data_IF_221672008536
#
_entry.id   IF_221672008536
#
_cell.length_a   1.000
_cell.length_b   1.000
_cell.length_c   1.000
_cell.angle_alpha   90.00
_cell.angle_beta   90.00
_cell.angle_gamma   90.00
#
_symmetry.space_group_name_H-M   'P 1'
#
loop_
_entity.id
_entity.type
_entity.pdbx_description
1 polymer ?
#
# COMPACT_ATOMS: atom_id res chain seq x y z
N UNK A 1 -6.62 -28.90 -15.97
CA UNK A 1 -5.12 -28.54 -16.63
C UNK A 1 -5.15 -29.44 -17.58
N UNK A 2 -4.40 -28.60 -18.88
CA UNK A 2 -3.90 -29.81 -19.94
C UNK A 2 -2.96 -30.58 -19.70
N UNK A 3 -2.71 -31.58 -19.39
CA UNK A 3 -1.13 -33.07 -19.50
C UNK A 3 -0.12 -31.94 -19.88
N UNK A 4 0.83 -32.03 -19.08
CA UNK A 4 2.56 -31.11 -19.62
C UNK A 4 2.49 -29.67 -19.56
N UNK A 5 0.84 -28.65 -19.25
CA UNK A 5 1.33 -27.55 -18.76
C UNK A 5 2.53 -27.01 -17.85
N UNK A 6 2.76 -27.87 -16.73
CA UNK A 6 4.09 -27.65 -16.36
C UNK A 6 5.11 -27.19 -16.72
N UNK A 7 5.60 -28.49 -17.93
CA UNK A 7 6.71 -28.45 -18.66
C UNK A 7 6.42 -27.31 -19.88
N UNK A 8 5.47 -27.05 -20.23
CA UNK A 8 5.04 -25.75 -21.05
C UNK A 8 5.78 -24.84 -20.20
N UNK A 9 5.11 -24.14 -19.31
CA UNK A 9 5.37 -23.43 -18.12
C UNK A 9 6.50 -23.05 -17.81
N UNK A 10 7.27 -23.87 -17.76
CA UNK A 10 9.01 -23.90 -17.63
C UNK A 10 9.67 -23.28 -18.75
N UNK A 11 9.44 -23.87 -19.79
CA UNK A 11 10.06 -23.57 -20.89
C UNK A 11 9.58 -22.42 -21.62
N UNK A 12 8.74 -21.67 -21.37
CA UNK A 12 8.33 -20.34 -21.62
C UNK A 12 8.60 -18.96 -20.37
N UNK A 13 9.03 -19.52 -19.39
CA UNK A 13 9.69 -18.90 -18.25
C UNK A 13 10.86 -19.11 -18.62
N UNK A 14 12.03 -19.75 -18.94
CA UNK A 14 13.76 -19.57 -19.35
C UNK A 14 13.76 -18.83 -20.76
N UNK A 15 12.56 -18.84 -22.43
CA UNK A 15 12.52 -18.26 -22.68
C UNK A 15 12.83 -16.67 -22.70
N UNK A 16 11.80 -16.32 -21.99
CA UNK A 16 11.28 -15.25 -21.18
C UNK A 16 12.41 -14.60 -20.30
N UNK A 17 13.44 -14.83 -19.54
CA UNK A 17 14.34 -14.56 -19.46
C UNK A 17 16.01 -14.42 -19.90
N UNK A 18 15.87 -15.47 -21.15
CA UNK A 18 16.53 -15.46 -21.94
C UNK A 18 16.90 -14.29 -22.41
N UNK A 19 15.36 -13.95 -23.47
CA UNK A 19 15.02 -12.97 -24.30
C UNK A 19 15.38 -11.51 -23.40
N UNK A 20 14.63 -11.81 -21.83
CA UNK A 20 14.78 -10.39 -21.42
C UNK A 20 16.11 -10.13 -20.92
N UNK A 21 17.16 -10.45 -20.81
CA UNK A 21 18.79 -9.95 -20.48
C UNK A 21 19.33 -9.32 -21.97
N UNK A 22 19.02 -9.77 -23.21
CA UNK A 22 19.39 -9.11 -23.97
C UNK A 22 18.67 -8.01 -24.55
N UNK A 23 18.01 -7.48 -23.65
CA UNK A 23 17.14 -6.34 -24.19
C UNK A 23 18.08 -5.12 -23.77
N UNK A 24 18.33 -4.14 -25.00
CA UNK A 24 19.17 -2.58 -24.94
C UNK A 24 18.84 -2.07 -23.61
N UNK A 25 17.83 -2.08 -23.04
CA UNK A 25 17.40 -1.57 -21.85
C UNK A 25 18.24 -2.15 -20.42
N UNK A 26 18.26 -3.36 -20.49
CA UNK A 26 18.71 -3.96 -19.44
C UNK A 26 20.34 -4.30 -19.28
N UNK A 27 20.70 -4.33 -20.95
CA UNK A 27 22.58 -4.32 -21.40
C UNK A 27 23.24 -3.17 -20.48
N UNK A 28 22.45 -2.09 -20.80
CA UNK A 28 22.63 -0.52 -20.64
C UNK A 28 22.90 -0.53 -18.70
N UNK A 29 22.21 -1.04 -18.40
CA UNK A 29 21.94 -1.01 -16.97
C UNK A 29 23.14 -2.19 -16.05
N UNK A 30 22.94 -3.19 -16.77
CA UNK A 30 23.87 -4.57 -16.46
C UNK A 30 24.88 -5.15 -17.67
N UNK A 31 25.65 -4.04 -17.44
CA UNK A 31 26.76 -4.11 -19.11
C UNK A 31 27.40 -5.68 -18.44
N UNK A 32 27.97 -6.79 -19.54
CA UNK A 32 28.38 -7.94 -19.66
C UNK A 32 30.18 -8.14 -19.21
N UNK A 33 30.55 -6.41 -19.31
CA UNK A 33 31.78 -6.02 -18.32
C UNK A 33 31.70 -5.97 -16.80
N UNK A 34 30.41 -6.20 -16.37
CA UNK A 34 29.92 -6.34 -15.05
C UNK A 34 30.62 -7.67 -14.73
N UNK A 35 31.39 -7.63 -13.58
CA UNK A 35 32.16 -9.04 -12.59
C UNK A 35 30.57 -9.78 -12.45
N UNK A 36 30.37 -10.73 -11.94
CA UNK A 36 29.51 -11.45 -11.66
C UNK A 36 28.69 -11.29 -10.10
N UNK A 37 29.43 -10.77 -9.09
CA UNK A 37 29.63 -10.21 -8.21
C UNK A 37 28.86 -8.69 -7.93
N UNK A 38 29.31 -7.93 -8.72
CA UNK A 38 28.53 -6.86 -9.01
C UNK A 38 27.30 -7.12 -9.76
N UNK A 39 27.51 -7.90 -10.26
CA UNK A 39 26.09 -8.03 -11.18
C UNK A 39 24.96 -8.51 -9.87
N UNK A 40 25.16 -9.49 -9.39
CA UNK A 40 24.48 -10.24 -8.45
C UNK A 40 24.01 -8.93 -7.38
N UNK A 41 25.27 -7.74 -6.79
CA UNK A 41 24.64 -7.13 -5.94
C UNK A 41 24.02 -5.39 -6.83
N UNK A 42 23.95 -5.41 -8.22
CA UNK A 42 23.17 -4.48 -8.60
C UNK A 42 21.69 -4.88 -9.18
N UNK A 43 21.60 -6.43 -8.96
CA UNK A 43 20.23 -7.07 -9.26
C UNK A 43 19.90 -6.82 -7.81
N UNK A 44 20.67 -7.29 -6.86
CA UNK A 44 20.20 -7.02 -5.08
C UNK A 44 19.33 -5.61 -4.64
N UNK A 45 20.01 -4.67 -5.20
CA UNK A 45 20.19 -3.28 -4.70
C UNK A 45 18.61 -2.60 -5.73
N UNK A 46 18.72 -3.54 -6.86
CA UNK A 46 17.61 -3.20 -7.45
C UNK A 46 15.84 -3.67 -7.05
N UNK A 47 16.35 -4.94 -6.16
CA UNK A 47 15.37 -5.34 -5.47
C UNK A 47 15.04 -4.78 -4.19
N UNK A 48 15.81 -4.23 -3.59
CA UNK A 48 15.60 -3.26 -2.52
C UNK A 48 16.59 -3.84 -1.18
N UNK A 49 17.51 -4.81 -1.36
CA UNK A 49 18.06 -5.40 -0.51
C UNK A 49 17.68 -7.10 -0.03
N UNK A 50 16.72 -7.05 -1.20
CA UNK A 50 15.71 -8.27 -0.50
C UNK A 50 16.89 -9.83 -0.23
N UNK A 51 17.90 -10.45 -0.96
CA UNK A 51 18.66 -11.08 -0.92
C UNK A 51 19.33 -11.33 0.49
N UNK A 52 19.30 -12.86 0.99
CA UNK A 52 19.62 -13.00 1.96
C UNK A 52 21.80 -12.90 1.46
N UNK A 53 22.85 -12.88 2.17
CA UNK A 53 24.12 -12.75 1.94
C UNK A 53 23.95 -14.52 1.75
N UNK A 54 23.78 -15.18 1.85
CA UNK A 54 23.68 -16.74 1.71
C UNK A 54 23.20 -16.70 0.48
N UNK A 55 22.45 -15.94 -0.14
CA UNK A 55 21.70 -16.24 -1.46
C UNK A 55 22.68 -15.90 -2.37
N UNK A 56 22.53 -14.45 -2.07
CA UNK A 56 23.77 -13.81 -2.91
C UNK A 56 25.53 -14.41 -3.26
N UNK A 57 25.70 -14.92 -2.05
CA UNK A 57 27.22 -15.36 -2.18
C UNK A 57 26.66 -17.01 -3.19
N UNK A 58 25.74 -17.40 -2.96
CA UNK A 58 25.57 -19.23 -3.70
C UNK A 58 25.09 -18.55 -5.39
N UNK A 59 24.18 -17.13 -5.89
CA UNK A 59 24.18 -16.97 -7.22
C UNK A 59 25.58 -16.11 -7.66
N UNK A 60 26.90 -16.02 -6.76
CA UNK A 60 28.16 -15.58 -7.58
C UNK A 60 28.97 -16.77 -7.51
N UNK A 61 28.86 -17.75 -6.86
CA UNK A 61 29.59 -18.99 -7.05
C UNK A 61 29.17 -19.99 -8.09
N UNK A 62 27.52 -19.62 -8.00
CA UNK A 62 27.08 -20.42 -9.70
C UNK A 62 27.14 -19.88 -10.73
N UNK A 63 27.16 -18.43 -10.51
CA UNK A 63 27.73 -17.77 -11.80
C UNK A 63 29.21 -18.07 -12.66
N UNK A 64 30.47 -18.09 -11.66
CA UNK A 64 31.45 -18.56 -11.59
C UNK A 64 31.49 -19.94 -12.08
N UNK A 65 30.77 -21.02 -11.73
CA UNK A 65 30.66 -22.11 -12.22
C UNK A 65 29.58 -22.46 -13.53
N UNK A 66 29.22 -21.34 -14.51
CA UNK A 66 28.72 -21.53 -15.42
C UNK A 66 26.96 -21.30 -15.75
N UNK A 67 27.02 -20.58 -14.38
CA UNK A 67 25.15 -20.01 -14.84
C UNK A 67 25.37 -18.82 -15.19
N UNK A 68 24.23 -18.99 -16.43
CA UNK A 68 23.90 -17.94 -17.28
C UNK A 68 23.29 -16.45 -16.46
N UNK A 69 23.85 -15.22 -16.86
CA UNK A 69 22.70 -13.95 -16.17
C UNK A 69 21.58 -14.17 -15.94
N UNK A 70 20.53 -14.36 -17.13
CA UNK A 70 19.47 -14.73 -16.98
C UNK A 70 18.88 -16.17 -16.18
N UNK A 71 19.70 -16.71 -16.28
CA UNK A 71 19.27 -17.77 -14.38
C UNK A 71 19.53 -17.33 -13.31
N UNK A 72 20.50 -16.34 -13.57
CA UNK A 72 20.55 -15.68 -12.11
C UNK A 72 19.47 -14.68 -11.54
N UNK A 73 19.17 -14.02 -12.81
CA UNK A 73 18.42 -12.86 -12.98
C UNK A 73 16.85 -13.66 -12.08
N UNK A 74 16.62 -14.74 -12.87
CA UNK A 74 15.16 -15.93 -12.92
C UNK A 74 15.42 -15.81 -11.00
N UNK A 75 16.63 -16.83 -10.70
CA UNK A 75 16.89 -17.26 -9.46
C UNK A 75 16.54 -15.63 -8.40
N UNK A 76 17.07 -14.56 -8.79
CA UNK A 76 16.73 -13.60 -7.92
C UNK A 76 15.31 -12.99 -7.94
N UNK A 77 14.31 -13.25 -9.05
CA UNK A 77 13.04 -12.73 -9.21
C UNK A 77 12.49 -13.47 -8.70
N UNK A 78 12.35 -15.14 -8.64
CA UNK A 78 12.04 -16.23 -8.24
C UNK A 78 12.04 -16.34 -6.53
N UNK A 79 12.93 -15.40 -6.04
CA UNK A 79 13.30 -15.95 -4.69
C UNK A 79 12.04 -15.64 -3.61
N UNK A 80 12.17 -15.86 -2.49
CA UNK A 80 11.04 -16.03 -1.44
C UNK A 80 11.00 -14.60 -0.87
N UNK A 81 12.28 -14.34 -0.55
CA UNK A 81 12.19 -12.97 0.53
C UNK A 81 11.95 -11.66 -0.44
N UNK A 82 12.42 -11.76 -1.83
CA UNK A 82 11.85 -10.86 -2.68
C UNK A 82 10.24 -10.45 -2.85
N UNK A 83 9.70 -12.04 -3.19
CA UNK A 83 8.27 -11.99 -3.20
C UNK A 83 7.42 -11.54 -2.37
N UNK A 84 8.13 -12.05 -0.94
CA UNK A 84 7.34 -11.46 0.69
C UNK A 84 7.34 -10.45 0.48
N UNK A 85 8.75 -9.52 0.46
CA UNK A 85 9.13 -8.10 0.80
C UNK A 85 8.26 -7.11 -0.54
N UNK A 86 8.02 -7.79 -1.73
CA UNK A 86 7.02 -7.06 -2.68
C UNK A 86 5.44 -7.42 -2.19
N UNK A 87 5.02 -8.47 -1.58
CA UNK A 87 3.78 -8.73 -0.87
C UNK A 87 3.55 -7.99 0.06
N UNK A 88 4.40 -7.61 1.10
CA UNK A 88 4.27 -6.62 2.25
C UNK A 88 3.94 -5.19 1.52
N UNK A 89 4.80 -4.96 0.82
CA UNK A 89 4.67 -3.50 0.58
C UNK A 89 3.39 -3.26 -0.10
N UNK A 90 2.54 -4.17 -1.23
CA UNK A 90 1.42 -3.99 -1.78
C UNK A 90 0.20 -4.26 -0.74
N UNK A 91 0.97 -4.92 0.61
CA UNK A 91 -0.60 -5.25 1.28
C UNK A 91 -0.90 -3.63 1.86
N UNK A 92 0.27 -3.00 2.54
CA UNK A 92 0.34 -2.12 2.89
C UNK A 92 -0.33 -0.48 1.98
N UNK A 93 0.06 -1.11 0.71
CA UNK A 93 -0.78 0.08 0.06
C UNK A 93 -2.35 -0.02 -0.13
N UNK A 94 -2.64 -1.89 -0.23
CA UNK A 94 -3.87 -2.10 0.07
C UNK A 94 -4.61 -1.22 1.06
N UNK A 95 -4.01 -1.84 2.20
CA UNK A 95 -4.99 -0.59 3.29
C UNK A 95 -5.63 0.71 3.39
N UNK A 96 -4.48 1.24 2.77
CA UNK A 96 -4.47 2.62 2.36
C UNK A 96 -5.60 2.98 1.30
N UNK A 97 -5.38 1.93 0.17
CA UNK A 97 -6.96 2.35 -0.89
C UNK A 97 -8.04 1.86 -0.08
N UNK A 98 -8.28 0.29 0.70
CA UNK A 98 -9.64 -0.12 1.01
C UNK A 98 -10.12 0.99 2.32
N UNK A 99 -9.01 1.04 3.34
CA UNK A 99 -9.88 1.87 4.54
C UNK A 99 -9.54 3.71 4.35
N UNK A 100 -8.74 4.25 3.87
CA UNK A 100 -8.58 5.76 3.76
C UNK A 100 -8.93 6.20 2.23
N UNK A 101 -9.19 5.37 1.36
CA UNK A 101 -9.50 6.09 -0.06
C UNK A 101 -8.41 6.78 -0.41
N UNK A 102 -7.74 6.61 -0.76
CA UNK A 102 -6.35 7.86 -1.00
C UNK A 102 -5.02 6.72 -0.84
N UNK A 103 -4.04 7.39 -2.15
CA UNK A 103 -2.51 7.39 -2.07
C UNK A 103 -2.30 7.44 -0.59
N UNK A 104 -1.12 6.86 -0.06
CA UNK A 104 -0.24 7.43 1.19
C UNK A 104 0.27 8.98 1.28
N UNK A 105 0.41 9.17 0.28
CA UNK A 105 1.28 10.67 -0.24
C UNK A 105 0.08 11.78 -0.43
N UNK A 106 -1.26 11.27 -0.55
CA UNK A 106 -2.04 12.73 -1.18
C UNK A 106 -2.03 13.35 0.38
N UNK A 107 -2.59 14.61 0.04
CA UNK A 107 -3.23 15.53 0.94
C UNK A 107 -4.02 14.75 2.17
N UNK A 108 -3.55 14.58 3.69
CA UNK A 108 -3.32 15.77 4.11
C UNK A 108 -1.42 15.90 4.11
N UNK A 109 -1.10 14.62 4.20
CA UNK A 109 0.42 14.03 4.43
C UNK A 109 2.30 14.29 3.42
N UNK A 110 1.20 14.80 1.81
CA UNK A 110 2.15 14.75 1.09
C UNK A 110 3.28 14.14 1.02
N UNK A 111 3.39 12.71 1.70
CA UNK A 111 4.50 12.14 1.91
C UNK A 111 4.50 10.79 2.31
N UNK A 112 5.39 9.89 2.09
CA UNK A 112 4.82 8.33 2.59
C UNK A 112 5.56 7.88 3.85
N UNK A 113 5.70 8.64 5.30
CA UNK A 113 6.18 8.60 6.52
C UNK A 113 5.36 7.17 6.66
N UNK A 114 3.99 7.51 6.84
CA UNK A 114 2.69 6.55 7.40
C UNK A 114 3.28 5.18 6.63
N UNK A 115 3.22 5.37 5.35
CA UNK A 115 3.49 3.84 4.79
C UNK A 115 5.07 2.70 5.07
N UNK A 116 6.11 4.00 5.20
CA UNK A 116 7.06 3.04 5.21
C UNK A 116 7.13 2.77 6.98
N UNK A 117 6.42 3.93 7.94
CA UNK A 117 6.02 3.35 9.19
C UNK A 117 5.78 1.81 9.41
N UNK A 118 4.59 1.98 8.68
CA UNK A 118 3.56 0.36 8.80
C UNK A 118 4.21 -0.50 8.26
N UNK A 119 5.03 -0.31 6.91
CA UNK A 119 5.30 -1.39 6.04
C UNK A 119 7.00 -1.73 7.09
N UNK A 120 7.27 -0.90 7.46
CA UNK A 120 8.56 -1.25 8.78
C UNK A 120 8.32 -2.25 9.82
N UNK A 121 7.11 -1.69 10.61
CA UNK A 121 6.23 -2.31 11.36
C UNK A 121 6.06 -3.95 10.91
N UNK A 122 5.18 -4.15 9.85
CA UNK A 122 4.69 -5.34 8.87
C UNK A 122 6.09 -6.12 9.07
N UNK A 123 7.26 -5.51 8.46
CA UNK A 123 8.55 -6.67 8.53
C UNK A 123 8.66 -6.81 10.03
N UNK A 124 8.82 -6.38 10.64
CA UNK A 124 9.58 -6.42 11.96
C UNK A 124 8.82 -7.79 12.43
N UNK A 125 7.36 -7.92 12.34
CA UNK A 125 6.84 -9.14 12.39
C UNK A 125 6.81 -9.86 11.61
N UNK A 126 7.56 -10.20 10.59
CA UNK A 126 7.80 -10.89 9.62
C UNK A 126 6.18 -11.40 8.33
N UNK A 127 6.07 -9.97 8.53
CA UNK A 127 4.05 -9.98 7.47
C UNK A 127 3.31 -10.41 8.95
N UNK A 128 3.48 -10.42 9.43
CA UNK A 128 2.39 -10.75 10.75
C UNK A 128 1.45 -9.41 10.98
N UNK A 129 0.26 -9.40 9.96
CA UNK A 129 -0.71 -8.22 10.40
C UNK A 129 -1.23 -8.32 11.49
N UNK A 130 -1.31 -8.96 11.99
CA UNK A 130 -2.00 -8.98 13.37
C UNK A 130 -1.34 -8.65 14.68
N UNK A 131 -0.29 -9.27 14.90
CA UNK A 131 1.17 -8.96 15.70
C UNK A 131 1.29 -7.19 15.04
N UNK A 132 1.82 -7.21 13.97
CA UNK A 132 2.03 -6.02 13.22
C UNK A 132 0.76 -5.00 14.12
N UNK A 133 -0.18 -5.20 14.61
CA UNK A 133 -1.30 -4.15 15.05
C UNK A 133 -2.32 -3.73 14.03
N UNK A 134 -1.85 -4.01 12.28
CA UNK A 134 -1.86 -2.96 11.06
C UNK A 134 -3.32 -2.41 11.04
N UNK A 135 -3.84 -3.79 10.90
CA UNK A 135 -5.60 -3.54 10.55
C UNK A 135 -6.25 -2.54 11.67
N UNK A 136 -6.10 -2.94 12.79
CA UNK A 136 -6.70 -2.49 13.88
C UNK A 136 -6.04 -0.67 14.14
N UNK A 137 -4.57 -0.70 13.31
CA UNK A 137 -4.58 0.84 13.48
C UNK A 137 -5.61 1.31 12.25
N UNK A 138 -5.67 1.02 11.56
CA UNK A 138 -5.95 1.24 10.36
C UNK A 138 -7.91 2.24 10.44
N UNK A 139 -8.85 1.02 11.05
CA UNK A 139 -9.48 1.34 11.67
C UNK A 139 -9.79 2.29 12.65
N UNK A 140 -8.80 2.69 13.57
CA UNK A 140 -8.79 3.05 14.66
C UNK A 140 -7.88 4.26 14.87
N UNK A 141 -7.65 4.97 13.37
CA UNK A 141 -6.72 6.20 13.06
C UNK A 141 -7.84 6.92 13.37
N UNK A 142 -7.62 8.53 13.96
CA UNK A 142 -7.98 9.74 13.72
C UNK A 142 -8.71 9.74 12.37
N UNK A 143 -7.83 9.64 11.37
CA UNK A 143 -8.22 10.47 9.93
C UNK A 143 -9.82 8.97 9.53
N UNK A 144 -9.49 7.89 9.69
CA UNK A 144 -10.71 7.36 9.35
C UNK A 144 -11.91 8.02 10.48
N UNK A 145 -11.79 7.59 12.00
CA UNK A 145 -13.09 8.10 12.18
C UNK A 145 -13.45 9.47 11.74
N UNK A 146 -12.84 10.46 11.62
CA UNK A 146 -12.77 11.65 10.87
C UNK A 146 -13.87 11.54 9.61
N UNK A 147 -13.42 10.96 8.95
CA UNK A 147 -13.91 10.72 7.84
C UNK A 147 -15.12 9.38 7.69
N UNK A 148 -15.34 8.71 8.52
CA UNK A 148 -15.53 7.30 8.23
C UNK A 148 -16.81 7.08 9.62
N UNK A 149 -16.31 7.45 10.08
CA UNK A 149 -16.92 6.80 11.74
C UNK A 149 -18.01 7.94 12.00
N UNK A 150 -19.35 7.58 12.76
CA UNK A 150 -19.85 8.15 13.27
C UNK A 150 -19.99 9.82 13.59
N UNK A 151 -20.43 10.05 12.78
CA UNK A 151 -20.01 12.21 13.26
C UNK A 151 -21.23 12.09 14.57
N UNK A 152 -20.05 13.16 15.37
CA UNK A 152 -20.56 12.91 16.90
C UNK A 152 -21.48 14.34 16.44
N UNK A 153 -22.37 14.60 17.36
CA UNK A 153 -23.50 15.63 16.89
C UNK A 153 -22.92 17.15 16.85
N UNK A 154 -21.59 17.44 17.65
CA UNK A 154 -20.57 18.11 17.52
C UNK A 154 -19.99 19.03 16.11
N UNK A 155 -19.72 17.32 15.60
CA UNK A 155 -19.29 18.24 14.08
C UNK A 155 -20.73 17.70 13.49
N UNK A 156 -21.37 16.85 13.10
CA UNK A 156 -22.91 17.16 12.10
C UNK A 156 -23.03 18.75 12.04
N UNK A 157 -23.08 19.51 13.29
CA UNK A 157 -23.50 20.86 13.50
C UNK A 157 -22.32 21.72 13.17
N UNK A 158 -21.26 21.67 13.15
CA UNK A 158 -20.68 22.18 12.47
C UNK A 158 -20.12 22.23 10.85
N UNK A 159 -20.55 21.02 10.25
CA UNK A 159 -20.97 20.98 9.05
C UNK A 159 -22.39 21.50 8.71
N UNK A 160 -23.82 22.08 9.03
CA UNK A 160 -24.06 22.49 9.36
C UNK A 160 -24.11 24.30 9.45
N UNK A 161 -23.14 24.63 8.69
CA UNK A 161 -23.55 26.16 8.45
C UNK A 161 -24.47 26.11 7.24
N UNK A 162 -25.30 25.97 7.34
CA UNK A 162 -25.87 25.92 5.65
C UNK A 162 -26.67 27.17 5.78
N UNK A 163 -26.64 28.48 5.39
CA UNK A 163 -27.28 29.64 5.07
C UNK A 163 -28.92 28.81 4.55
N UNK A 164 -29.64 29.09 5.61
CA UNK A 164 -30.88 28.91 4.98
C UNK A 164 -31.97 30.17 4.76
N UNK A 165 -32.22 30.59 3.93
CA UNK A 165 -32.43 32.05 3.67
C UNK A 165 -32.01 33.00 4.21
N UNK A 166 -30.59 33.35 4.40
CA UNK A 166 -29.84 34.70 4.53
C UNK A 166 -29.91 34.75 6.21
N UNK A 167 -30.76 34.16 7.08
CA UNK A 167 -30.25 34.14 8.43
C UNK A 167 -28.85 33.41 9.00
N UNK A 168 -28.34 33.77 9.72
CA UNK A 168 -27.18 32.92 10.99
C UNK A 168 -28.32 32.42 12.07
N UNK A 169 -28.00 31.31 11.84
CA UNK A 169 -28.65 30.85 13.32
C UNK A 169 -27.24 30.37 13.97
N UNK A 170 -27.40 29.97 15.52
CA UNK A 170 -26.48 29.35 16.28
C UNK A 170 -26.68 28.14 16.69
N UNK A 171 -25.78 27.06 17.33
CA UNK A 171 -25.77 26.20 18.00
C UNK A 171 -26.54 25.88 18.55
N UNK A 172 -27.04 26.66 19.47
CA UNK A 172 -27.77 27.10 21.08
C UNK A 172 -29.38 26.79 20.54
N UNK A 173 -30.13 27.39 19.19
CA UNK A 173 -31.16 27.63 18.68
C UNK A 173 -31.59 25.98 18.09
N UNK A 174 -30.63 25.33 17.98
CA UNK A 174 -31.23 23.36 17.64
C UNK A 174 -31.41 22.72 18.71
N UNK A 175 -32.52 21.95 18.40
CA UNK A 175 -33.07 21.35 19.67
C UNK A 175 -33.45 19.75 19.03
N UNK A 176 -32.61 18.77 19.94
CA UNK A 176 -32.56 17.29 19.79
C UNK A 176 -34.25 16.81 19.47
N UNK A 177 -34.70 16.12 18.46
CA UNK A 177 -35.72 15.46 18.14
C UNK A 177 -35.61 14.05 18.11
N UNK A 178 -36.89 13.26 18.74
CA UNK A 178 -36.40 12.02 18.00
C UNK A 178 -36.57 11.14 16.51
N UNK A 179 -35.52 10.94 16.32
CA UNK A 179 -35.28 10.26 15.40
C UNK A 179 -33.90 11.08 14.33
N UNK A 180 -33.98 11.10 13.42
CA UNK A 180 -32.80 11.80 12.29
C UNK A 180 -33.06 13.38 12.04
N UNK A 181 -34.11 14.09 12.67
CA UNK A 181 -34.62 15.59 12.48
C UNK A 181 -33.94 16.44 13.52
N UNK A 182 -33.76 17.26 13.32
CA UNK A 182 -33.60 18.14 13.94
C UNK A 182 -34.92 19.78 13.98
N UNK A 183 -35.32 20.39 14.84
CA UNK A 183 -36.07 21.32 15.31
C UNK A 183 -35.52 22.60 15.61
N UNK A 184 -35.67 23.41 14.80
CA UNK A 184 -35.13 25.10 14.89
C UNK A 184 -36.67 25.53 16.13
N UNK A 185 -35.87 25.99 17.03
CA UNK A 185 -37.17 26.98 17.92
C UNK A 185 -37.38 28.52 17.15
N UNK A 186 -38.04 29.10 16.64
CA UNK A 186 -38.55 29.88 15.92
C UNK A 186 -39.41 30.91 17.34
N UNK A 187 -38.07 32.04 17.96
CA UNK A 187 -38.85 32.90 19.34
C UNK A 187 -40.53 34.13 19.07
N UNK A 188 -40.45 34.04 17.77
CA UNK A 188 -41.61 35.01 17.21
C UNK A 188 -42.79 33.75 16.18
N UNK A 189 -43.05 32.44 15.98
CA UNK A 189 -44.01 32.31 15.59
C UNK A 189 -44.24 31.11 16.43
N UNK A 190 -45.80 30.83 16.27
CA UNK A 190 -46.48 29.75 17.52
C UNK A 190 -46.82 28.49 16.22
N UNK A 191 -45.82 28.23 15.17
CA UNK A 191 -45.94 26.79 15.03
C UNK A 191 -44.71 25.88 14.20
N UNK A 192 -44.41 24.89 14.70
CA UNK A 192 -43.42 23.89 13.90
C UNK A 192 -43.52 23.46 12.55
N UNK A 193 -41.96 23.96 11.96
CA UNK A 193 -41.76 23.52 10.19
C UNK A 193 -41.35 22.31 10.33
N UNK A 194 -41.68 21.62 9.42
CA UNK A 194 -40.85 20.47 9.60
C UNK A 194 -39.58 20.70 8.28
N UNK A 195 -38.20 20.53 8.57
CA UNK A 195 -37.78 20.36 7.49
C UNK A 195 -37.35 19.17 7.29
#
# INVERSE_FOLDING_TARGET
GATGWETQLEANKVAYFDEFVTRSTFATVYPTTMTYAQYVDALNANTGGALSTSKRDELVTSLTNGMTRAQALRSVVEDNNFSSAQFNKAFVLMQYFGYLRRNPNDSPDQNFDGYNFWLTKLNQFNGNFVNAEMVKAFITSAEYRQRFGPRSINQAMAHCKTSLRGRSFYAKDLHAGQGNYVWIRDPRAPRFARV
#
